data_IF_826701065725
#
_entry.id   IF_826701065725
#
_cell.length_a   1.000
_cell.length_b   1.000
_cell.length_c   1.000
_cell.angle_alpha   90.00
_cell.angle_beta   90.00
_cell.angle_gamma   90.00
#
_symmetry.space_group_name_H-M   'P 1'
#
loop_
_entity.id
_entity.type
_entity.pdbx_description
1 polymer ?
#
# COMPACT_ATOMS: atom_id res chain seq x y z
N UNK A 1 11.45 -8.95 -14.92
CA UNK A 1 10.29 -7.81 -14.90
C UNK A 1 10.85 -6.89 -15.36
N UNK A 2 10.18 -5.40 -15.63
CA UNK A 2 10.83 -3.83 -15.64
C UNK A 2 10.45 -3.67 -14.18
N UNK A 3 11.06 -2.82 -13.45
CA UNK A 3 10.16 -2.22 -12.28
C UNK A 3 10.40 -0.61 -12.49
N UNK A 4 9.55 0.40 -11.48
CA UNK A 4 9.67 1.51 -11.12
C UNK A 4 9.16 1.95 -9.91
N UNK A 5 10.19 2.44 -9.61
CA UNK A 5 9.78 3.17 -8.21
C UNK A 5 9.34 5.06 -8.40
N UNK A 6 8.15 4.99 -8.02
CA UNK A 6 7.68 6.33 -7.62
C UNK A 6 8.06 6.63 -6.18
N UNK A 7 8.31 7.67 -6.08
CA UNK A 7 8.46 8.31 -4.57
C UNK A 7 7.54 9.83 -4.72
N UNK A 8 7.15 10.02 -3.38
CA UNK A 8 6.95 11.68 -3.27
C UNK A 8 7.61 11.53 -1.47
N UNK A 9 7.79 13.11 -1.23
CA UNK A 9 8.55 13.78 -0.23
C UNK A 9 7.58 14.76 0.54
N UNK A 10 7.26 14.20 1.61
CA UNK A 10 6.02 14.27 2.78
C UNK A 10 6.38 15.31 4.00
N UNK A 11 5.97 16.68 3.89
CA UNK A 11 6.51 17.93 5.00
C UNK A 11 5.80 17.32 6.06
N UNK A 12 5.65 16.00 6.77
CA UNK A 12 5.49 15.15 8.24
C UNK A 12 6.31 14.05 8.81
N UNK A 13 6.37 14.32 9.90
CA UNK A 13 6.72 13.11 10.43
C UNK A 13 6.70 11.99 9.81
N UNK A 14 7.99 11.35 10.11
CA UNK A 14 7.92 9.37 9.32
C UNK A 14 7.08 8.39 9.96
N UNK A 15 7.06 8.85 11.54
CA UNK A 15 5.96 7.79 12.48
C UNK A 15 4.42 8.23 12.00
N UNK A 16 4.30 9.45 12.20
CA UNK A 16 2.77 9.51 11.81
C UNK A 16 2.40 9.89 10.22
N UNK A 17 3.10 9.69 9.22
CA UNK A 17 2.72 9.18 7.82
C UNK A 17 2.67 7.76 7.54
N UNK A 18 3.54 7.13 8.48
CA UNK A 18 3.68 5.65 8.75
C UNK A 18 1.95 4.92 9.30
N UNK A 19 1.79 5.74 10.55
CA UNK A 19 0.93 5.05 11.24
C UNK A 19 -0.70 5.43 10.60
N UNK A 20 -0.21 6.71 9.47
CA UNK A 20 -1.68 6.47 8.87
C UNK A 20 -1.74 5.97 7.51
N UNK A 21 -0.89 5.56 6.61
CA UNK A 21 -0.74 5.01 5.40
C UNK A 21 -0.84 3.20 5.62
N UNK A 22 -0.36 2.62 6.53
CA UNK A 22 -0.05 1.38 7.18
C UNK A 22 -1.55 0.72 7.96
N UNK A 23 -2.79 1.73 8.04
CA UNK A 23 -4.07 1.42 8.04
C UNK A 23 -4.59 1.54 7.01
N UNK A 24 -5.46 -0.09 6.88
CA UNK A 24 -5.94 -0.44 5.77
C UNK A 24 -6.86 0.62 5.27
N UNK A 25 -7.73 0.58 6.70
CA UNK A 25 -9.33 1.70 6.37
C UNK A 25 -8.82 3.12 6.11
N UNK A 26 -7.53 3.52 5.74
CA UNK A 26 -7.18 4.81 5.26
C UNK A 26 -7.23 4.50 3.51
N UNK A 27 -7.16 3.61 3.22
CA UNK A 27 -6.69 3.38 1.83
C UNK A 27 -7.76 4.00 0.64
N UNK A 28 -9.11 4.10 1.26
CA UNK A 28 -9.79 4.55 0.48
C UNK A 28 -9.55 6.36 0.69
N UNK A 29 -8.89 6.68 1.20
CA UNK A 29 -8.84 8.18 1.63
C UNK A 29 -7.42 8.86 0.74
N UNK A 30 -6.50 7.91 0.54
CA UNK A 30 -5.08 7.92 -0.37
C UNK A 30 -4.93 7.66 -1.30
N UNK A 31 -5.35 6.12 -1.90
CA UNK A 31 -5.36 5.45 -3.13
C UNK A 31 -7.00 5.49 -4.00
N UNK A 32 -7.36 6.61 -3.18
CA UNK A 32 -9.17 7.03 -4.17
C UNK A 32 -9.47 6.36 -5.43
N UNK A 33 -8.28 6.39 -6.51
CA UNK A 33 -8.52 5.90 -7.84
C UNK A 33 -8.42 4.57 -7.88
N UNK A 34 -7.85 3.72 -6.79
CA UNK A 34 -7.54 2.28 -7.06
C UNK A 34 -8.80 1.27 -6.20
N UNK A 35 -8.65 2.12 -5.05
CA UNK A 35 -9.59 1.47 -3.90
C UNK A 35 -10.64 2.70 -3.12
N UNK A 36 -11.79 1.94 -4.06
CA UNK A 36 -13.21 2.47 -3.73
C UNK A 36 -13.64 2.31 -2.40
N UNK A 37 -13.72 1.25 -1.62
CA UNK A 37 -13.98 0.73 -0.25
C UNK A 37 -12.99 -0.21 0.28
N UNK A 38 -12.52 -0.55 1.46
CA UNK A 38 -12.21 -1.84 1.60
C UNK A 38 -12.92 -2.12 3.00
N UNK A 39 -12.99 -3.44 3.35
CA UNK A 39 -13.47 -4.33 4.75
C UNK A 39 -12.76 -5.50 5.06
N UNK A 40 -12.92 -5.82 6.43
CA UNK A 40 -12.09 -6.93 6.65
C UNK A 40 -13.20 -8.23 6.64
N UNK A 41 -12.72 -9.13 6.18
CA UNK A 41 -13.71 -10.45 6.05
C UNK A 41 -12.90 -11.87 6.04
N UNK A 42 -13.45 -12.53 7.37
CA UNK A 42 -13.03 -13.77 7.13
C UNK A 42 -11.30 -13.54 7.95
N UNK A 43 -10.85 -12.59 8.57
CA UNK A 43 -9.26 -11.98 8.22
C UNK A 43 -8.65 -11.30 7.51
N UNK A 44 -9.45 -11.57 6.61
CA UNK A 44 -8.70 -11.04 4.93
C UNK A 44 -9.42 -9.31 4.86
N UNK A 45 -8.36 -8.93 4.04
CA UNK A 45 -8.80 -7.60 3.37
C UNK A 45 -9.63 -7.63 1.61
N UNK A 46 -11.09 -7.20 2.20
CA UNK A 46 -11.40 -7.27 0.77
C UNK A 46 -11.18 -5.60 0.22
N UNK A 47 -10.79 -5.36 -1.00
CA UNK A 47 -10.85 -3.58 -0.97
C UNK A 47 -11.87 -3.84 -2.78
N UNK A 48 -12.49 -3.18 -2.68
CA UNK A 48 -13.50 -2.70 -3.78
C UNK A 48 -12.40 -1.74 -5.13
N UNK A 49 -12.00 -2.28 -6.23
CA UNK A 49 -11.44 -1.51 -6.93
C UNK A 49 -12.55 -1.51 -8.47
N UNK A 50 -12.31 -0.92 -9.17
CA UNK A 50 -12.48 -0.37 -10.30
C UNK A 50 -12.96 -1.63 -11.20
N UNK A 51 -11.94 -2.57 -11.36
CA UNK A 51 -11.57 -3.56 -12.04
C UNK A 51 -12.00 -4.59 -11.16
N UNK A 52 -12.73 -4.74 -10.12
CA UNK A 52 -13.57 -5.34 -9.05
C UNK A 52 -12.95 -5.98 -7.52
N UNK A 53 -13.51 -6.54 -7.07
CA UNK A 53 -12.90 -7.30 -5.29
C UNK A 53 -11.65 -8.06 -5.86
N UNK A 54 -10.79 -7.20 -4.81
CA UNK A 54 -9.39 -7.76 -4.97
C UNK A 54 -8.87 -8.19 -3.25
N UNK A 55 -8.41 -9.14 -2.88
CA UNK A 55 -8.16 -9.56 -1.55
C UNK A 55 -6.36 -8.88 -1.48
N UNK A 56 -6.34 -8.74 -0.46
CA UNK A 56 -4.94 -7.89 0.12
C UNK A 56 -4.73 -8.39 1.61
N UNK A 57 -3.62 -8.80 1.63
CA UNK A 57 -2.69 -8.69 2.62
C UNK A 57 -1.52 -7.37 2.69
N UNK A 58 -1.61 -6.87 3.86
CA UNK A 58 -0.73 -5.67 4.41
C UNK A 58 0.27 -6.81 5.57
N UNK A 59 1.55 -6.13 5.82
CA UNK A 59 2.52 -6.28 6.84
C UNK A 59 1.94 -5.86 7.63
N UNK A 60 2.53 -6.50 8.89
CA UNK A 60 2.28 -5.98 10.09
C UNK A 60 2.71 -5.27 10.58
N UNK A 61 2.32 -4.40 11.21
CA UNK A 61 2.84 -2.84 11.78
C UNK A 61 4.39 -3.05 12.13
N UNK A 62 5.34 -2.20 11.86
CA UNK A 62 6.47 -2.37 12.36
C UNK A 62 7.48 -1.03 12.61
N UNK A 63 8.68 -1.03 12.75
CA UNK A 63 9.30 0.22 13.08
C UNK A 63 10.17 0.51 12.06
N UNK A 64 10.04 0.00 11.41
CA UNK A 64 11.36 -0.03 9.95
C UNK A 64 10.44 0.93 8.88
N UNK A 65 9.38 1.22 8.98
CA UNK A 65 8.36 1.87 8.16
C UNK A 65 8.20 1.18 6.86
N UNK A 66 7.86 -0.19 6.88
CA UNK A 66 7.88 -1.30 5.54
C UNK A 66 6.75 -1.25 5.73
N UNK A 67 5.76 -0.88 4.66
CA UNK A 67 4.24 -1.08 4.26
C UNK A 67 3.85 -2.22 3.12
N UNK A 68 4.80 -3.32 2.50
CA UNK A 68 4.63 -4.15 1.79
C UNK A 68 3.25 -5.00 2.14
N UNK A 69 2.75 -4.87 0.77
CA UNK A 69 1.61 -5.61 0.57
C UNK A 69 1.59 -6.08 -0.79
N UNK A 70 0.22 -7.22 -0.55
CA UNK A 70 0.52 -8.55 -1.60
C UNK A 70 -0.91 -7.95 -2.00
N UNK A 71 -1.80 -8.26 -3.46
CA UNK A 71 -2.79 -7.98 -3.99
C UNK A 71 -3.20 -9.36 -4.79
N UNK A 72 -4.03 -10.02 -4.34
CA UNK A 72 -4.72 -11.03 -5.17
C UNK A 72 -5.75 -10.75 -5.91
N UNK A 73 -5.53 -10.87 -6.89
CA UNK A 73 -6.87 -10.52 -8.00
C UNK A 73 -7.46 -11.96 -8.42
N UNK A 74 -9.10 -11.59 -8.67
CA UNK A 74 -9.72 -12.87 -9.18
C UNK A 74 -8.83 -14.00 -9.78
N UNK A 75 -8.01 -13.32 -10.95
CA UNK A 75 -7.63 -14.27 -11.78
C UNK A 75 -6.07 -13.79 -12.01
N UNK A 76 -4.77 -14.76 -11.80
CA UNK A 76 -4.00 -14.68 -11.47
C UNK A 76 -3.16 -14.91 -10.24
N UNK A 77 -1.83 -14.66 -10.40
CA UNK A 77 -1.08 -15.05 -8.93
C UNK A 77 -1.48 -13.61 -7.95
N UNK A 78 -0.78 -13.98 -7.05
CA UNK A 78 -0.82 -12.55 -6.04
C UNK A 78 0.67 -11.88 -6.58
N UNK A 79 0.04 -10.62 -6.36
CA UNK A 79 0.70 -9.42 -6.82
C UNK A 79 1.61 -8.96 -5.76
N UNK A 80 3.21 -8.97 -6.20
CA UNK A 80 3.92 -8.19 -4.14
C UNK A 80 3.89 -7.17 -4.83
N UNK A 81 3.78 -5.86 -4.15
CA UNK A 81 3.73 -4.62 -3.83
C UNK A 81 4.68 -3.86 -2.58
N UNK A 82 6.09 -3.63 -3.11
CA UNK A 82 6.89 -3.21 -2.03
C UNK A 82 6.28 -1.81 -1.85
N UNK A 83 6.14 -0.92 -1.02
CA UNK A 83 5.97 -0.04 0.03
C UNK A 83 6.77 0.70 0.91
N UNK A 84 7.27 1.70 1.00
CA UNK A 84 7.90 1.81 2.87
C UNK A 84 8.36 3.47 2.49
N UNK A 85 7.52 4.09 4.12
CA UNK A 85 7.99 5.11 4.43
C UNK A 85 9.16 4.94 5.05
N UNK A 86 10.24 6.50 4.47
CA UNK A 86 11.67 6.59 5.33
C UNK A 86 11.90 7.71 5.74
N UNK A 87 12.87 7.97 7.05
CA UNK A 87 12.94 9.48 7.13
C UNK A 87 13.36 10.38 6.37
N UNK A 88 12.93 11.60 6.05
CA UNK A 88 14.19 12.32 4.64
C UNK A 88 14.12 13.82 5.66
N UNK A 89 15.07 14.46 6.35
CA UNK A 89 15.08 15.07 7.45
C UNK A 89 14.21 15.12 8.51
N UNK A 90 13.00 16.59 8.89
CA UNK A 90 12.73 16.80 9.48
C UNK A 90 11.11 16.51 8.83
N UNK A 91 10.94 15.69 7.21
CA UNK A 91 9.67 15.28 6.70
C UNK A 91 10.01 13.55 6.35
N UNK A 92 9.04 13.11 5.60
CA UNK A 92 9.62 11.93 5.04
C UNK A 92 9.56 11.84 3.79
N UNK A 93 10.03 10.43 3.27
CA UNK A 93 9.65 10.36 1.46
C UNK A 93 8.92 8.67 1.66
N UNK A 94 8.14 8.49 1.19
CA UNK A 94 7.09 7.46 0.48
C UNK A 94 7.72 6.82 -0.74
N UNK A 95 8.16 5.69 -1.17
CA UNK A 95 8.12 5.24 -1.99
C UNK A 95 7.37 3.93 -2.19
N UNK A 96 6.93 3.67 -3.41
CA UNK A 96 6.05 2.66 -4.00
C UNK A 96 6.50 1.98 -5.10
N UNK A 97 7.29 0.80 -5.02
CA UNK A 97 7.34 0.19 -6.68
C UNK A 97 6.70 -1.03 -7.46
N UNK A 98 6.60 -0.91 -8.85
CA UNK A 98 5.46 -1.64 -9.29
C UNK A 98 6.55 -2.26 -10.14
N UNK A 99 6.11 -3.65 -10.19
CA UNK A 99 6.85 -5.10 -11.57
C UNK A 99 5.60 -5.01 -12.21
N UNK A 100 5.88 -4.82 -13.24
CA UNK A 100 5.06 -5.30 -14.89
C UNK A 100 4.79 -6.30 -14.82
N UNK A 101 3.53 -6.86 -14.85
CA UNK A 101 3.48 -8.52 -14.94
C UNK A 101 3.22 -8.78 -15.75
N UNK A 102 3.29 -10.38 -16.27
CA UNK A 102 3.25 -11.11 -17.56
C UNK A 102 2.30 -10.63 -18.38
#
# INVERSE_FOLDING_TARGET
MTSTTLNISINCAPKKVYDFVSNAQNLPKWAKTFIRSIKKVNNEWIAETPQGPVAMRIVDKNSFGILDHYVKPPVGGEIYVPMRVIPNGKGSEVLFTVFQQP
#
